data_IF_445947415114
#
_entry.id   IF_445947415114
#
_cell.length_a   1.000
_cell.length_b   1.000
_cell.length_c   1.000
_cell.angle_alpha   90.00
_cell.angle_beta   90.00
_cell.angle_gamma   90.00
#
_symmetry.space_group_name_H-M   'P 1'
#
loop_
_entity.id
_entity.type
_entity.pdbx_description
1 polymer ?
#
# COMPACT_ATOMS: atom_id res chain seq x y z
N UNK A 1 7.63 -13.37 35.29
CA UNK A 1 7.73 -13.60 33.78
C UNK A 1 6.20 -13.31 33.65
N UNK A 2 5.96 -12.22 33.55
CA UNK A 2 4.54 -12.22 32.98
C UNK A 2 4.74 -12.16 31.31
N UNK A 3 4.02 -13.64 31.19
CA UNK A 3 3.98 -13.40 29.86
C UNK A 3 2.55 -13.02 29.15
N UNK A 4 2.48 -11.92 29.24
CA UNK A 4 0.82 -11.19 28.77
C UNK A 4 1.06 -11.59 27.05
N UNK A 5 1.22 -11.91 26.50
CA UNK A 5 1.22 -12.13 24.95
C UNK A 5 -0.18 -11.78 24.26
N UNK A 6 -0.87 -10.65 25.18
CA UNK A 6 -1.66 -10.40 24.56
C UNK A 6 -2.00 -8.52 23.25
N UNK A 7 -2.39 -8.68 22.52
CA UNK A 7 -2.64 -7.64 22.09
C UNK A 7 -4.10 -6.98 21.68
N UNK A 8 -4.20 -6.23 21.69
CA UNK A 8 -6.34 -5.43 20.92
C UNK A 8 -6.30 -5.19 19.96
N UNK A 9 -5.49 -5.57 18.71
CA UNK A 9 -6.34 -5.85 17.32
C UNK A 9 -4.73 -6.45 16.63
N UNK A 10 -5.10 -7.17 15.63
CA UNK A 10 -4.55 -8.36 14.79
C UNK A 10 -5.18 -7.89 13.19
N UNK A 11 -4.09 -7.36 12.48
CA UNK A 11 -4.26 -7.56 11.18
C UNK A 11 -3.71 -8.57 10.28
N UNK A 12 -4.46 -8.91 9.40
CA UNK A 12 -4.17 -10.21 8.86
C UNK A 12 -3.55 -9.63 7.33
N UNK A 13 -2.24 -9.64 6.68
CA UNK A 13 -2.20 -9.37 5.34
C UNK A 13 -0.98 -8.23 5.19
N UNK A 14 -0.29 -8.26 4.93
CA UNK A 14 0.60 -7.20 4.58
C UNK A 14 1.13 -6.19 2.84
N UNK A 15 -0.10 -6.63 2.55
CA UNK A 15 -0.53 -5.57 1.77
C UNK A 15 -0.93 -4.21 1.94
N UNK A 16 -0.99 -3.11 1.08
CA UNK A 16 -1.38 -1.72 1.27
C UNK A 16 -2.66 -1.67 2.12
N UNK A 17 -3.58 -2.80 1.94
CA UNK A 17 -5.17 -2.43 2.74
C UNK A 17 -4.79 -2.77 4.22
N UNK A 18 -3.96 -3.79 4.67
CA UNK A 18 -3.69 -3.69 5.96
C UNK A 18 -2.67 -3.17 6.29
N UNK A 19 -0.98 -3.00 5.72
CA UNK A 19 -0.94 -1.71 5.98
C UNK A 19 -1.48 -0.19 6.76
N UNK A 20 -1.86 -0.27 5.95
CA UNK A 20 -2.94 1.66 5.75
C UNK A 20 -3.75 1.39 6.93
N UNK A 21 -4.87 0.03 7.10
CA UNK A 21 -5.30 -0.11 8.53
C UNK A 21 -4.29 -0.35 9.86
N UNK A 22 -3.26 -0.92 9.45
CA UNK A 22 -2.43 -0.99 10.83
C UNK A 22 -1.81 0.14 11.23
N UNK A 23 -1.64 0.98 10.37
CA UNK A 23 -0.97 2.30 10.77
C UNK A 23 -1.98 3.83 11.23
N UNK A 24 -2.87 3.65 11.00
CA UNK A 24 -4.23 4.08 11.37
C UNK A 24 -4.84 3.55 13.27
N UNK A 25 -4.54 2.20 13.11
CA UNK A 25 -4.95 1.83 14.24
C UNK A 25 -3.58 1.96 15.45
N UNK A 26 -2.91 2.09 15.25
CA UNK A 26 -1.64 2.49 15.81
C UNK A 26 -0.88 3.63 16.05
N UNK A 27 -1.89 4.68 14.85
CA UNK A 27 -2.02 6.25 15.28
C UNK A 27 -3.07 6.19 16.27
N UNK A 28 -4.16 5.65 16.04
CA UNK A 28 -5.28 5.54 17.41
C UNK A 28 -4.44 5.47 18.91
N UNK A 29 -3.03 4.78 19.07
CA UNK A 29 -2.83 4.75 19.88
C UNK A 29 -3.18 3.01 20.58
N UNK A 30 -3.82 2.10 19.60
CA UNK A 30 -3.90 1.06 20.14
C UNK A 30 -2.64 0.01 19.36
N UNK A 31 -2.54 -0.37 20.70
CA UNK A 31 -1.60 -1.54 20.01
C UNK A 31 -1.79 -3.30 19.17
N UNK A 32 -1.28 -3.17 17.57
CA UNK A 32 -1.44 -3.88 16.69
C UNK A 32 -0.58 -4.64 16.34
N UNK A 33 -0.79 -6.40 15.69
CA UNK A 33 0.29 -6.59 15.15
C UNK A 33 -0.23 -6.88 13.93
N UNK A 34 0.65 -6.39 12.90
CA UNK A 34 0.67 -6.68 11.12
C UNK A 34 1.29 -8.47 11.23
N UNK A 35 0.61 -9.37 10.90
CA UNK A 35 0.67 -10.74 10.34
C UNK A 35 1.02 -10.61 8.70
N UNK A 36 1.80 -11.28 8.08
CA UNK A 36 2.38 -11.10 6.62
C UNK A 36 2.97 -12.32 6.42
N UNK A 37 2.56 -13.44 5.15
CA UNK A 37 2.59 -14.84 4.94
C UNK A 37 4.01 -14.97 4.22
N UNK A 38 4.12 -13.50 3.35
CA UNK A 38 5.84 -13.58 2.71
C UNK A 38 6.79 -13.17 3.54
N UNK A 39 8.24 -13.16 3.16
CA UNK A 39 9.08 -12.92 3.23
C UNK A 39 9.00 -11.11 3.72
N UNK A 40 8.54 -11.09 3.21
CA UNK A 40 8.66 -9.32 3.45
C UNK A 40 6.59 -9.09 2.98
N UNK A 41 6.48 -7.72 3.03
CA UNK A 41 5.76 -7.12 2.26
C UNK A 41 5.77 -7.13 1.02
N UNK A 42 4.97 -7.43 0.26
CA UNK A 42 4.99 -7.27 -1.13
C UNK A 42 5.75 -8.52 -1.92
N UNK A 43 6.28 -9.58 -1.40
CA UNK A 43 7.39 -9.97 -1.60
C UNK A 43 6.48 -11.57 -3.04
N UNK A 44 5.33 -11.55 -3.06
CA UNK A 44 4.33 -11.90 -4.02
C UNK A 44 4.08 -11.65 -4.90
N UNK A 45 4.35 -9.79 -4.70
CA UNK A 45 3.67 -9.08 -6.11
C UNK A 45 4.81 -9.13 -7.12
N UNK A 46 4.40 -9.53 -8.29
CA UNK A 46 5.20 -9.80 -9.67
C UNK A 46 4.62 -8.58 -10.47
N UNK A 47 3.69 -7.46 -10.16
CA UNK A 47 3.50 -6.71 -11.09
C UNK A 47 3.37 -5.69 -10.38
N UNK A 48 3.13 -4.45 -11.44
CA UNK A 48 3.21 -3.00 -11.08
C UNK A 48 1.85 -2.59 -10.79
N UNK A 49 1.75 -1.21 -10.70
CA UNK A 49 0.43 -0.47 -10.10
C UNK A 49 0.20 0.80 -10.46
N UNK A 50 -0.73 1.44 -10.05
CA UNK A 50 -0.92 2.72 -10.10
C UNK A 50 -1.36 3.14 -8.53
N UNK A 51 -0.81 4.06 -7.70
CA UNK A 51 -1.38 5.44 -6.65
C UNK A 51 -1.63 5.82 -6.84
N UNK A 52 -3.05 5.90 -6.53
CA UNK A 52 -3.71 7.52 -6.05
C UNK A 52 -3.06 8.67 -5.41
N UNK A 53 -2.80 9.50 -5.25
CA UNK A 53 -1.96 11.07 -4.81
C UNK A 53 -2.45 11.02 -3.31
N UNK A 54 -3.87 11.86 -3.71
CA UNK A 54 -5.08 11.85 -3.02
C UNK A 54 -5.22 10.71 -1.23
N UNK A 55 -5.90 9.54 -1.43
CA UNK A 55 -5.79 8.44 -0.43
C UNK A 55 -4.30 8.19 0.11
N UNK A 56 -3.17 8.03 -0.90
CA UNK A 56 -1.84 7.58 -0.23
C UNK A 56 -1.50 9.01 0.48
N UNK A 57 -1.65 10.75 0.50
CA UNK A 57 -1.48 11.46 1.10
C UNK A 57 -1.73 11.18 2.77
N UNK A 58 -3.39 11.06 2.84
CA UNK A 58 -3.88 10.45 3.72
C UNK A 58 -3.65 9.74 5.03
N UNK A 59 -2.51 8.46 4.11
CA UNK A 59 -1.87 7.56 5.71
C UNK A 59 -0.27 7.80 5.32
N UNK A 60 0.14 8.20 3.91
CA UNK A 60 1.38 8.36 4.12
C UNK A 60 1.79 9.90 3.42
N UNK A 61 1.96 11.15 4.52
CA UNK A 61 1.56 12.65 4.02
C UNK A 61 3.13 12.90 2.76
N UNK A 62 4.18 12.10 3.10
CA UNK A 62 5.64 12.56 2.46
C UNK A 62 5.83 11.93 1.03
N UNK A 63 4.47 10.67 1.06
CA UNK A 63 4.91 10.15 0.36
C UNK A 63 5.78 10.38 -1.00
N UNK A 64 5.13 11.31 -1.68
CA UNK A 64 6.06 11.78 -3.20
C UNK A 64 7.74 11.76 -2.76
N UNK A 65 7.98 12.12 -1.34
CA UNK A 65 9.37 12.33 -1.22
C UNK A 65 9.87 11.21 -1.38
N UNK A 66 9.58 10.27 -0.68
CA UNK A 66 10.21 9.03 0.13
C UNK A 66 9.75 8.02 -0.55
N UNK A 67 8.60 7.55 -1.00
CA UNK A 67 8.23 6.13 -1.86
C UNK A 67 9.31 6.05 -2.85
N UNK A 68 9.35 4.88 -3.70
CA UNK A 68 10.48 4.18 -4.34
C UNK A 68 9.40 4.25 -5.90
N UNK A 69 8.87 5.66 -5.79
CA UNK A 69 7.96 5.81 -7.77
C UNK A 69 8.59 5.61 -8.76
N UNK A 70 8.17 4.82 -9.98
CA UNK A 70 8.70 5.35 -10.69
C UNK A 70 8.53 6.13 -11.99
N UNK A 71 6.81 6.39 -11.71
CA UNK A 71 6.41 7.78 -12.91
C UNK A 71 5.34 8.43 -12.34
N UNK A 72 5.26 9.68 -12.82
CA UNK A 72 3.72 10.47 -12.62
C UNK A 72 3.23 9.95 -14.04
N UNK A 73 1.46 9.13 -13.76
CA UNK A 73 1.06 9.06 -14.83
C UNK A 73 0.37 10.51 -15.44
N UNK A 74 0.08 10.93 -16.31
CA UNK A 74 -0.32 11.94 -16.85
C UNK A 74 -1.45 11.75 -17.83
N UNK A 75 -1.54 10.71 -18.21
CA UNK A 75 -2.45 10.32 -18.81
C UNK A 75 -3.55 8.72 -18.50
N UNK A 76 -4.54 9.03 -18.33
CA UNK A 76 -5.23 7.55 -17.73
C UNK A 76 -6.38 7.16 -19.34
N UNK A 77 -6.15 5.70 -19.73
CA UNK A 77 -7.14 5.66 -20.50
C UNK A 77 -7.67 4.47 -20.02
N UNK A 78 -9.17 4.32 -20.12
CA UNK A 78 -10.11 3.37 -20.14
C UNK A 78 -10.83 2.87 -21.42
N UNK A 79 -10.62 1.40 -21.90
CA UNK A 79 -10.82 0.60 -23.00
C UNK A 79 -11.92 -0.04 -22.42
N UNK A 80 -12.68 -0.17 -23.21
CA UNK A 80 -13.78 -1.55 -23.29
C UNK A 80 -13.85 -2.24 -24.23
N UNK A 81 -13.56 -3.32 -24.59
CA UNK A 81 -13.24 -4.31 -25.84
C UNK A 81 -14.19 -4.97 -25.69
N UNK A 82 -14.98 -5.64 -27.59
CA UNK A 82 -15.60 -6.59 -27.81
C UNK A 82 -14.83 -7.43 -29.19
N UNK A 83 -15.92 -8.37 -29.40
CA UNK A 83 -14.75 -9.14 -30.44
C UNK A 83 -14.43 -7.88 -31.61
N UNK A 84 -15.20 -7.06 -32.10
CA UNK A 84 -14.79 -6.14 -33.40
C UNK A 84 -14.89 -4.90 -32.71
N UNK A 85 -15.07 -4.40 -31.86
CA UNK A 85 -15.21 -2.93 -31.48
C UNK A 85 -14.41 -2.47 -30.37
N UNK A 86 -14.17 -0.96 -29.73
CA UNK A 86 -13.47 -0.63 -28.95
C UNK A 86 -13.83 0.52 -28.58
N UNK A 87 -14.18 1.26 -27.39
CA UNK A 87 -14.33 2.25 -27.15
C UNK A 87 -13.52 2.86 -25.87
N UNK A 88 -12.77 3.90 -26.51
CA UNK A 88 -11.86 4.91 -24.80
C UNK A 88 -12.31 5.79 -24.43
N UNK A 89 -12.33 5.72 -22.92
CA UNK A 89 -11.96 7.37 -22.60
C UNK A 89 -10.91 7.35 -21.83
N UNK A 90 -10.31 8.81 -22.61
CA UNK A 90 -9.22 9.02 -22.42
C UNK A 90 -9.49 10.51 -21.52
N UNK A 91 -8.83 10.41 -19.99
CA UNK A 91 -8.60 11.85 -19.15
C UNK A 91 -6.92 11.85 -18.90
N UNK A 92 -6.63 13.18 -19.17
CA UNK A 92 -5.53 13.93 -18.99
C UNK A 92 -5.37 14.63 -17.56
N UNK A 93 -4.99 14.51 -16.96
CA UNK A 93 -3.98 15.35 -15.33
C UNK A 93 -3.66 16.82 -16.42
N UNK A 94 -3.55 17.85 -15.17
CA UNK A 94 -2.64 19.07 -15.58
C UNK A 94 -1.23 18.66 -15.16
N UNK A 95 -0.40 19.22 -16.04
CA UNK A 95 1.37 18.56 -15.80
C UNK A 95 1.53 19.42 -14.54
N UNK A 96 0.96 20.34 -13.83
CA UNK A 96 1.44 21.09 -12.57
C UNK A 96 0.90 19.86 -11.63
N UNK A 97 -0.54 19.35 -11.81
CA UNK A 97 -0.42 17.81 -10.45
C UNK A 97 -0.69 16.72 -11.07
N UNK A 98 0.18 15.78 -10.38
CA UNK A 98 -0.04 14.08 -10.55
C UNK A 98 -1.15 13.44 -9.37
N UNK A 99 -2.01 13.00 -9.78
CA UNK A 99 -3.10 12.36 -9.46
C UNK A 99 -2.93 11.10 -9.14
N UNK A 100 -1.81 10.12 -9.43
CA UNK A 100 -1.41 9.47 -9.75
C UNK A 100 0.57 8.93 -10.34
N UNK A 101 0.77 7.75 -9.02
CA UNK A 101 1.89 7.30 -9.79
C UNK A 101 1.93 6.04 -9.80
N UNK A 102 2.73 5.85 -10.86
CA UNK A 102 3.23 4.16 -11.16
C UNK A 102 4.22 3.39 -10.30
N UNK A 103 3.74 2.17 -9.70
CA UNK A 103 4.60 2.31 -8.53
C UNK A 103 5.23 0.05 -9.09
N UNK A 104 6.44 -0.08 -8.47
CA UNK A 104 6.43 -1.95 -8.83
C UNK A 104 6.32 -1.99 -7.13
N UNK A 105 5.01 -3.01 -7.40
CA UNK A 105 4.73 -3.48 -5.96
C UNK A 105 5.67 -4.04 -4.78
N UNK A 106 6.13 -4.64 -5.25
CA UNK A 106 7.33 -5.50 -4.63
C UNK A 106 8.14 -4.05 -3.63
N UNK A 107 8.49 -3.81 -4.30
CA UNK A 107 9.15 -2.15 -3.62
C UNK A 107 8.24 -1.12 -2.65
N UNK A 108 7.35 -1.02 -3.39
CA UNK A 108 6.61 0.27 -2.73
C UNK A 108 5.71 -0.67 -1.50
N UNK A 109 5.10 -1.63 -1.51
CA UNK A 109 4.87 -2.55 -0.32
C UNK A 109 5.48 -2.93 0.42
N UNK A 110 6.85 -2.61 0.30
CA UNK A 110 8.23 -3.30 1.21
C UNK A 110 8.50 -1.76 2.24
N UNK A 111 8.53 -0.63 1.37
CA UNK A 111 8.40 0.79 1.73
C UNK A 111 7.03 1.10 3.10
N UNK A 112 6.24 0.68 2.40
CA UNK A 112 4.78 0.85 3.60
C UNK A 112 5.05 0.13 4.50
N UNK A 113 5.14 -0.82 4.34
CA UNK A 113 5.61 -2.02 5.77
C UNK A 113 6.64 -1.18 6.90
N UNK A 114 7.67 -0.52 6.29
CA UNK A 114 8.42 0.22 7.01
C UNK A 114 8.19 1.21 7.57
N UNK A 115 7.35 2.17 6.88
CA UNK A 115 6.75 3.79 7.79
C UNK A 115 5.70 2.51 8.59
N UNK A 116 5.08 1.37 8.58
CA UNK A 116 4.08 0.46 9.50
C UNK A 116 4.62 0.78 11.18
N UNK A 117 6.13 -0.18 10.72
CA UNK A 117 7.24 -0.06 11.67
C UNK A 117 7.15 0.98 12.50
N UNK A 118 7.67 2.12 11.27
CA UNK A 118 8.07 3.63 12.06
C UNK A 118 6.50 4.38 13.09
N UNK A 119 5.35 3.91 12.90
CA UNK A 119 3.83 4.28 13.20
C UNK A 119 3.51 3.24 14.49
N UNK A 120 4.67 2.22 14.79
CA UNK A 120 4.52 1.49 16.40
C UNK A 120 3.59 0.00 15.75
N UNK A 121 3.60 0.07 14.70
CA UNK A 121 2.98 -1.52 14.25
C UNK A 121 4.21 -3.03 14.29
N UNK A 122 3.61 -3.51 15.29
CA UNK A 122 4.43 -4.96 15.36
C UNK A 122 4.35 -5.34 14.21
N UNK A 123 5.02 -5.66 13.02
CA UNK A 123 5.09 -6.54 11.95
C UNK A 123 6.00 -7.83 12.35
N UNK A 124 5.18 -8.96 11.78
CA UNK A 124 5.24 -9.78 11.84
C UNK A 124 5.28 -10.81 10.20
N UNK A 125 6.09 -11.51 9.61
CA UNK A 125 6.35 -11.40 8.45
C UNK A 125 7.12 -13.42 8.56
N UNK A 126 6.44 -13.91 7.27
CA UNK A 126 6.65 -15.66 7.28
C UNK A 126 5.85 -15.98 8.36
N UNK A 127 4.83 -15.84 8.29
CA UNK A 127 3.62 -16.53 9.37
C UNK A 127 2.05 -15.87 8.69
N UNK A 128 1.64 -17.96 8.41
CA UNK A 128 0.18 -17.73 8.51
C UNK A 128 -0.37 -17.88 9.58
N UNK A 129 -2.11 -17.28 9.34
CA UNK A 129 -2.82 -17.57 9.95
C UNK A 129 -3.74 -18.54 9.47
N UNK A 130 -4.39 -19.58 10.61
CA UNK A 130 -5.15 -20.79 10.19
C UNK A 130 -6.49 -19.93 10.77
#
# INVERSE_FOLDING_TARGET
MNNNNKTQVIVVGGGPAGISSAITIAKGGIEVILIERGNFSGSKNMFGGAIYTQPTKEIFPDFEKFAPLERNNIKHNYTILNENDSTTITYRDNEEYSNSYSVIRSKFDRWIAQEAKKAGVILVTQTVVK
#
